data_IF_507347169064
#
_entry.id   IF_507347169064
#
_cell.length_a   1.000
_cell.length_b   1.000
_cell.length_c   1.000
_cell.angle_alpha   90.00
_cell.angle_beta   90.00
_cell.angle_gamma   90.00
#
_symmetry.space_group_name_H-M   'P 1'
#
loop_
_entity.id
_entity.type
_entity.pdbx_description
1 polymer ?
#
# COMPACT_ATOMS: atom_id res chain seq x y z
N UNK A 1 -34.71 -76.98 7.65
CA UNK A 1 -33.20 -76.66 7.64
C UNK A 1 -33.15 -75.32 6.58
N UNK A 2 -33.33 -75.44 5.79
CA UNK A 2 -33.13 -74.19 4.06
C UNK A 2 -33.96 -73.05 4.45
N UNK A 3 -34.88 -72.89 5.50
CA UNK A 3 -35.85 -71.81 5.80
C UNK A 3 -35.18 -70.80 6.53
N UNK A 4 -33.73 -71.45 7.72
CA UNK A 4 -32.85 -71.51 9.05
C UNK A 4 -32.16 -70.36 8.76
N UNK A 5 -31.53 -71.20 7.18
CA UNK A 5 -30.26 -70.96 6.44
C UNK A 5 -30.50 -69.11 5.96
N UNK A 6 -31.90 -68.84 5.53
CA UNK A 6 -32.60 -67.75 4.56
C UNK A 6 -32.41 -66.45 5.74
N UNK A 7 -33.11 -67.05 7.04
CA UNK A 7 -33.27 -65.95 8.24
C UNK A 7 -31.80 -65.58 8.38
N UNK A 8 -30.70 -66.90 8.48
CA UNK A 8 -29.47 -66.22 9.20
C UNK A 8 -28.43 -65.46 7.98
N UNK A 9 -28.83 -65.47 6.93
CA UNK A 9 -28.43 -64.80 5.87
C UNK A 9 -28.84 -63.09 5.51
N UNK A 10 -30.01 -63.15 5.96
CA UNK A 10 -30.71 -61.88 6.22
C UNK A 10 -29.93 -61.36 7.19
N UNK A 11 -29.88 -61.79 8.82
CA UNK A 11 -29.25 -61.37 9.96
C UNK A 11 -27.96 -61.01 9.59
N UNK A 12 -26.96 -61.45 8.37
CA UNK A 12 -25.68 -60.81 8.25
C UNK A 12 -25.63 -59.59 7.61
N UNK A 13 -26.41 -59.41 6.60
CA UNK A 13 -26.55 -58.36 5.90
C UNK A 13 -27.21 -57.04 6.80
N UNK A 14 -27.97 -57.04 7.87
CA UNK A 14 -28.38 -56.49 8.99
C UNK A 14 -26.61 -55.42 9.84
N UNK A 15 -25.80 -56.28 10.28
CA UNK A 15 -24.66 -56.39 10.35
C UNK A 15 -23.64 -55.16 10.15
N UNK A 16 -23.30 -54.67 8.74
CA UNK A 16 -22.67 -54.19 7.65
C UNK A 16 -23.09 -52.05 8.40
N UNK A 17 -23.13 -51.89 9.85
CA UNK A 17 -23.27 -50.38 9.53
C UNK A 17 -21.73 -49.73 9.82
N UNK A 18 -21.82 -49.83 8.69
CA UNK A 18 -20.67 -48.38 7.99
C UNK A 18 -20.93 -47.49 9.15
N UNK A 19 -20.16 -47.72 10.24
CA UNK A 19 -20.14 -45.66 10.84
C UNK A 19 -19.35 -44.85 9.93
N UNK A 20 -20.04 -44.22 8.81
CA UNK A 20 -19.55 -43.02 8.32
C UNK A 20 -18.94 -42.00 9.42
N UNK A 21 -18.32 -42.23 10.06
CA UNK A 21 -17.67 -40.81 10.71
C UNK A 21 -17.47 -39.97 10.39
N UNK A 22 -19.01 -39.06 9.88
CA UNK A 22 -18.58 -37.99 9.59
C UNK A 22 -18.17 -36.83 10.31
N UNK A 23 -16.44 -36.59 9.69
CA UNK A 23 -15.87 -35.60 10.55
C UNK A 23 -16.42 -34.41 9.27
N UNK A 24 -16.85 -33.49 10.31
CA UNK A 24 -16.97 -32.46 9.57
C UNK A 24 -15.95 -31.69 9.46
N UNK A 25 -14.94 -32.22 9.93
CA UNK A 25 -13.54 -31.15 9.43
C UNK A 25 -12.76 -32.20 8.81
N UNK A 26 -12.26 -31.63 7.91
CA UNK A 26 -11.07 -32.18 6.96
C UNK A 26 -10.23 -32.64 7.74
N UNK A 27 -9.03 -33.19 7.57
CA UNK A 27 -7.58 -33.52 7.65
C UNK A 27 -7.37 -32.28 7.91
N UNK A 28 -6.07 -32.06 8.90
CA UNK A 28 -5.61 -30.96 9.79
C UNK A 28 -5.00 -30.30 8.84
N UNK A 29 -4.56 -29.20 8.03
CA UNK A 29 -3.88 -29.17 6.88
C UNK A 29 -3.59 -27.31 7.77
N UNK A 30 -2.13 -27.25 7.76
CA UNK A 30 -1.96 -25.95 8.06
C UNK A 30 -1.84 -24.95 6.94
N UNK A 31 -3.16 -24.17 6.96
CA UNK A 31 -3.05 -22.73 6.00
C UNK A 31 -2.04 -21.44 7.06
N UNK A 32 -0.86 -21.22 6.23
CA UNK A 32 0.05 -20.36 6.58
C UNK A 32 -0.98 -18.92 6.01
N UNK A 33 -1.11 -17.85 6.74
CA UNK A 33 -1.21 -16.09 6.10
C UNK A 33 -0.08 -15.42 6.22
N UNK A 34 0.51 -14.59 5.22
CA UNK A 34 1.54 -13.87 4.99
C UNK A 34 0.86 -12.65 4.53
N UNK A 35 1.59 -11.83 5.37
CA UNK A 35 1.39 -10.02 4.73
C UNK A 35 2.46 -9.74 5.00
N UNK A 36 3.17 -9.29 3.38
CA UNK A 36 4.14 -8.63 2.92
C UNK A 36 4.48 -7.50 2.20
N UNK A 37 4.53 -6.18 1.91
CA UNK A 37 4.64 -5.24 1.09
C UNK A 37 6.04 -4.81 1.07
N UNK A 38 6.60 -5.32 -0.39
CA UNK A 38 7.99 -4.39 -0.40
C UNK A 38 7.91 -2.89 -0.90
N UNK A 39 8.59 -2.03 -0.41
CA UNK A 39 9.21 -0.85 -0.98
C UNK A 39 11.06 -0.93 -1.05
N UNK A 40 11.34 -0.43 -2.13
CA UNK A 40 12.64 -0.58 -2.06
C UNK A 40 13.41 0.54 -1.41
N UNK A 41 12.85 1.89 -1.10
CA UNK A 41 13.11 2.92 -0.48
C UNK A 41 12.90 3.02 1.10
N UNK A 42 12.18 2.10 1.80
CA UNK A 42 11.78 1.61 3.07
C UNK A 42 13.31 1.05 3.56
N UNK A 43 13.77 1.54 5.10
CA UNK A 43 14.89 1.06 5.57
C UNK A 43 14.85 -0.09 5.65
N UNK A 44 13.45 -0.86 6.19
CA UNK A 44 13.36 -2.14 6.68
C UNK A 44 12.13 -2.96 6.01
N UNK A 45 12.38 -4.13 5.49
CA UNK A 45 11.20 -4.91 5.25
C UNK A 45 10.33 -5.69 6.44
N UNK A 46 8.95 -5.88 6.19
CA UNK A 46 8.50 -6.01 7.87
C UNK A 46 7.07 -7.55 6.98
N UNK A 47 7.73 -8.17 7.73
CA UNK A 47 6.67 -9.54 7.38
C UNK A 47 6.15 -10.21 8.29
N UNK A 48 4.76 -10.25 8.12
CA UNK A 48 3.57 -10.81 9.40
C UNK A 48 2.97 -12.42 8.98
N UNK A 49 3.72 -13.15 9.54
CA UNK A 49 3.15 -14.78 9.53
C UNK A 49 2.42 -15.28 10.60
N UNK A 50 1.08 -15.76 10.35
CA UNK A 50 0.23 -16.18 11.17
C UNK A 50 -0.26 -17.53 10.37
N UNK A 51 -1.00 -18.44 11.37
CA UNK A 51 -1.53 -19.85 10.61
C UNK A 51 -3.13 -19.34 10.71
N UNK A 52 -4.31 -20.11 10.08
CA UNK A 52 -5.33 -20.25 10.28
C UNK A 52 -5.51 -21.68 11.01
N UNK A 53 -6.80 -21.28 11.79
CA UNK A 53 -7.05 -22.75 13.12
C UNK A 53 -8.76 -23.14 12.61
N UNK A 54 -8.66 -24.39 12.65
CA UNK A 54 -9.49 -25.36 12.42
C UNK A 54 -9.70 -26.11 13.82
N UNK A 55 -10.64 -25.81 14.99
CA UNK A 55 -11.25 -26.19 15.96
C UNK A 55 -12.50 -26.45 16.23
N UNK A 56 -12.69 -27.43 17.12
CA UNK A 56 -14.24 -27.58 17.50
C UNK A 56 -15.07 -26.73 18.30
N UNK A 57 -13.77 -25.44 19.12
CA UNK A 57 -14.80 -25.09 19.70
C UNK A 57 -15.12 -23.41 19.37
N UNK A 58 -15.48 -22.59 19.96
CA UNK A 58 -16.13 -21.04 19.58
C UNK A 58 -14.94 -20.61 18.96
N UNK A 59 -15.37 -20.05 18.25
CA UNK A 59 -14.57 -18.87 17.57
C UNK A 59 -13.70 -18.03 18.30
N UNK A 60 -14.77 -17.09 19.09
CA UNK A 60 -14.41 -16.48 19.85
C UNK A 60 -13.04 -16.82 20.98
N UNK A 61 -12.73 -17.65 21.67
CA UNK A 61 -11.81 -18.38 22.62
C UNK A 61 -10.63 -18.22 22.06
N UNK A 62 -10.86 -18.35 20.34
CA UNK A 62 -8.96 -18.58 19.67
C UNK A 62 -8.63 -17.54 19.61
N UNK A 63 -10.03 -16.39 18.87
CA UNK A 63 -9.15 -14.82 18.80
C UNK A 63 -8.50 -14.22 19.51
N UNK A 64 -8.98 -14.59 20.54
CA UNK A 64 -8.16 -14.24 21.93
C UNK A 64 -6.61 -14.39 22.27
N UNK A 65 -6.46 -16.10 22.53
CA UNK A 65 -4.82 -17.05 21.97
C UNK A 65 -4.07 -16.71 21.31
N UNK A 66 -2.99 -15.66 21.99
CA UNK A 66 -2.13 -15.30 20.80
C UNK A 66 -0.96 -16.44 19.96
N UNK A 67 -0.96 -17.72 20.97
CA UNK A 67 -0.30 -18.63 20.59
C UNK A 67 -1.05 -19.80 19.73
N UNK A 68 -2.35 -19.64 19.44
CA UNK A 68 -3.40 -20.16 18.00
C UNK A 68 -2.85 -19.61 16.93
N UNK A 69 -2.77 -18.46 17.00
CA UNK A 69 -2.99 -17.25 15.62
C UNK A 69 -1.64 -16.99 15.07
N UNK A 70 -0.17 -17.26 15.84
CA UNK A 70 1.02 -17.18 15.79
C UNK A 70 1.58 -18.32 16.19
N UNK A 71 2.95 -18.45 14.58
CA UNK A 71 3.87 -19.65 15.20
C UNK A 71 4.38 -19.64 16.51
N UNK A 72 5.15 -20.18 17.05
CA UNK A 72 5.41 -20.39 18.66
C UNK A 72 7.00 -19.96 17.43
N UNK A 73 7.64 -18.93 18.74
CA UNK A 73 8.88 -18.04 18.62
C UNK A 73 10.49 -19.56 18.43
N UNK A 74 10.98 -19.68 17.46
CA UNK A 74 12.00 -20.19 16.54
C UNK A 74 11.21 -21.78 16.20
N UNK A 75 10.28 -21.75 15.93
CA UNK A 75 9.39 -22.89 15.23
C UNK A 75 9.46 -22.83 13.50
N UNK A 76 9.70 -21.73 13.37
CA UNK A 76 9.84 -21.35 11.68
C UNK A 76 11.00 -20.33 11.25
N UNK A 77 11.46 -20.26 10.55
CA UNK A 77 11.97 -19.64 9.92
C UNK A 77 11.64 -18.85 8.18
N UNK A 78 11.83 -17.54 8.25
CA UNK A 78 11.34 -16.50 7.14
C UNK A 78 12.87 -15.98 6.85
N UNK A 79 12.58 -16.25 5.21
CA UNK A 79 13.56 -15.89 4.65
C UNK A 79 12.95 -15.16 2.89
N UNK A 80 13.86 -14.29 2.44
CA UNK A 80 13.75 -13.11 2.02
C UNK A 80 15.21 -13.65 0.70
N UNK A 81 14.47 -14.24 -0.47
CA UNK A 81 15.39 -14.64 -1.60
C UNK A 81 15.29 -13.22 -2.77
N UNK A 82 16.33 -12.87 -3.07
CA UNK A 82 16.79 -12.46 -4.74
C UNK A 82 16.97 -12.93 -5.85
N UNK A 83 16.44 -13.20 -7.14
CA UNK A 83 16.92 -14.06 -8.27
C UNK A 83 17.10 -12.67 -8.88
N UNK A 84 17.73 -13.48 -9.68
CA UNK A 84 18.55 -12.90 -11.28
C UNK A 84 16.86 -13.44 -12.11
N UNK A 85 16.65 -11.99 -13.10
CA UNK A 85 15.97 -12.25 -13.76
C UNK A 85 16.01 -11.65 -15.31
N UNK A 86 15.09 -11.80 -16.54
CA UNK A 86 15.32 -11.43 -17.23
C UNK A 86 13.88 -10.77 -17.80
N UNK A 87 13.99 -9.60 -18.50
CA UNK A 87 12.82 -8.44 -18.55
C UNK A 87 12.24 -9.10 -20.30
N UNK A 88 10.77 -9.68 -19.84
CA UNK A 88 10.65 -10.03 -21.25
C UNK A 88 9.55 -8.84 -21.18
N UNK A 89 8.46 -9.48 -22.51
CA UNK A 89 7.46 -8.48 -22.84
C UNK A 89 6.45 -7.80 -21.91
N UNK A 90 5.87 -6.30 -21.82
CA UNK A 90 5.62 -5.90 -20.95
C UNK A 90 6.09 -5.46 -20.02
N UNK A 91 7.27 -5.65 -19.97
CA UNK A 91 8.49 -5.14 -18.42
C UNK A 91 8.17 -6.42 -17.46
N UNK A 92 7.40 -7.80 -17.20
CA UNK A 92 7.43 -8.78 -16.47
C UNK A 92 9.04 -9.12 -16.60
N UNK A 93 9.33 -9.45 -15.59
CA UNK A 93 10.27 -10.01 -15.39
C UNK A 93 10.22 -11.46 -15.22
N UNK A 94 11.18 -12.43 -15.58
CA UNK A 94 10.87 -13.86 -15.47
C UNK A 94 12.19 -14.31 -14.40
N UNK A 95 12.04 -15.17 -13.75
CA UNK A 95 12.94 -15.97 -12.94
C UNK A 95 14.07 -16.60 -13.97
N UNK A 96 15.69 -16.41 -13.30
CA UNK A 96 16.79 -16.68 -14.20
C UNK A 96 17.53 -17.80 -12.98
N UNK A 97 18.03 -18.84 -13.46
CA UNK A 97 19.18 -19.74 -12.35
C UNK A 97 18.43 -20.79 -11.93
N UNK A 98 18.92 -21.74 -11.25
CA UNK A 98 18.63 -22.83 -10.22
C UNK A 98 18.69 -22.44 -9.00
N UNK A 99 19.13 -21.48 -8.22
CA UNK A 99 19.55 -20.81 -7.08
C UNK A 99 19.18 -19.26 -6.87
N UNK A 100 18.93 -18.70 -5.58
CA UNK A 100 18.96 -17.26 -5.36
C UNK A 100 20.86 -16.84 -5.15
N UNK A 101 20.36 -15.59 -5.82
CA UNK A 101 21.75 -15.11 -6.19
C UNK A 101 21.84 -14.57 -4.55
N UNK A 102 21.69 -14.06 -3.77
CA UNK A 102 21.19 -13.50 -2.40
C UNK A 102 20.23 -13.97 -1.71
N UNK A 103 20.67 -14.63 -0.68
CA UNK A 103 18.91 -15.02 0.51
C UNK A 103 19.40 -14.24 2.09
N UNK A 104 18.11 -13.27 2.42
CA UNK A 104 18.48 -12.67 3.70
C UNK A 104 17.22 -13.50 4.46
N UNK A 105 17.82 -13.55 5.80
CA UNK A 105 17.05 -14.24 7.13
C UNK A 105 16.52 -13.17 7.68
N UNK A 106 14.91 -13.16 7.59
CA UNK A 106 14.22 -12.01 8.82
C UNK A 106 14.49 -12.61 10.10
N UNK A 107 14.50 -11.41 11.29
CA UNK A 107 14.39 -11.56 12.01
C UNK A 107 13.26 -11.21 12.84
N UNK A 108 13.30 -12.21 14.23
CA UNK A 108 11.90 -12.05 14.67
C UNK A 108 11.74 -11.13 16.15
N UNK A 109 11.03 -10.46 15.81
CA UNK A 109 10.77 -8.86 16.79
C UNK A 109 9.50 -8.97 17.33
N UNK A 110 9.37 -8.89 18.34
CA UNK A 110 7.74 -8.49 19.29
C UNK A 110 7.77 -6.93 19.23
N UNK A 111 6.26 -6.78 18.91
CA UNK A 111 5.95 -5.14 19.02
C UNK A 111 4.54 -5.03 19.14
N UNK A 112 4.20 -3.94 19.96
CA UNK A 112 3.02 -3.62 20.22
C UNK A 112 2.33 -3.61 19.58
N UNK A 113 0.65 -4.15 19.23
CA UNK A 113 -0.43 -3.26 18.32
C UNK A 113 -1.47 -2.63 19.45
N UNK A 114 -1.58 -1.58 18.48
CA UNK A 114 -2.74 -0.63 18.94
C UNK A 114 -4.24 -1.75 19.38
N UNK A 115 -4.83 -1.21 20.50
CA UNK A 115 -5.71 -2.19 21.17
C UNK A 115 -6.94 -2.01 19.93
N UNK A 116 -7.80 -3.59 19.35
CA UNK A 116 -9.05 -3.14 18.67
C UNK A 116 -9.64 -4.86 18.62
N UNK A 117 -10.67 -4.85 17.73
CA UNK A 117 -11.44 -6.23 18.17
C UNK A 117 -10.52 -7.18 17.98
N UNK A 118 -9.32 -7.36 17.42
CA UNK A 118 -8.30 -8.78 17.39
C UNK A 118 -7.58 -7.97 18.69
N UNK A 119 -7.09 -9.49 19.77
CA UNK A 119 -6.07 -9.83 20.37
C UNK A 119 -5.38 -8.45 20.21
N UNK A 120 -5.39 -7.68 21.42
CA UNK A 120 -4.26 -6.84 22.08
C UNK A 120 -3.46 -6.94 22.38
N UNK A 121 -2.52 -6.04 21.86
CA UNK A 121 -0.91 -6.69 23.25
C UNK A 121 0.29 -6.82 21.88
N UNK A 122 1.00 -7.77 22.54
CA UNK A 122 2.57 -7.65 21.73
C UNK A 122 2.29 -8.86 20.54
N UNK A 123 2.76 -8.74 18.96
CA UNK A 123 2.43 -9.62 17.87
C UNK A 123 3.44 -9.55 17.60
N UNK A 124 4.09 -10.81 17.10
CA UNK A 124 5.67 -11.20 16.36
C UNK A 124 5.57 -10.64 14.90
N UNK A 125 6.15 -10.13 14.36
CA UNK A 125 6.63 -9.58 13.35
C UNK A 125 8.34 -9.87 13.26
N UNK A 126 8.47 -10.34 11.75
CA UNK A 126 9.45 -10.27 10.80
C UNK A 126 10.38 -9.54 10.20
N UNK A 127 11.50 -8.84 10.50
CA UNK A 127 12.62 -8.00 9.63
C UNK A 127 13.71 -8.07 9.69
N UNK A 128 14.15 -7.33 8.40
CA UNK A 128 14.93 -7.17 8.15
C UNK A 128 15.44 -5.71 7.25
N UNK A 129 16.53 -5.44 7.38
CA UNK A 129 17.23 -4.08 6.68
C UNK A 129 17.56 -4.70 5.43
N UNK A 130 16.83 -3.77 4.30
CA UNK A 130 16.35 -4.37 2.88
C UNK A 130 16.82 -2.98 1.59
N UNK A 131 17.41 -1.64 2.86
CA UNK A 131 17.75 -0.13 1.70
C UNK A 131 18.77 -0.73 0.94
N UNK A 132 18.61 -0.18 -0.21
CA UNK A 132 19.91 -0.78 -1.41
C UNK A 132 19.97 -2.20 -1.61
N UNK A 133 19.31 -3.46 -1.03
CA UNK A 133 19.46 -4.61 -1.14
C UNK A 133 18.17 -5.03 -2.16
N UNK A 134 16.87 -3.96 -2.14
CA UNK A 134 16.06 -3.90 -2.98
C UNK A 134 15.91 -3.56 -4.08
N UNK A 135 16.16 -4.04 -5.43
CA UNK A 135 16.46 -3.62 -6.75
C UNK A 135 15.73 -3.99 -7.92
N UNK A 136 15.13 -3.29 -8.75
CA UNK A 136 13.96 -3.44 -9.56
C UNK A 136 14.09 -4.31 -10.54
N UNK A 137 15.44 -5.01 -10.69
CA UNK A 137 15.53 -5.78 -12.26
C UNK A 137 15.62 -7.20 -11.39
N UNK A 138 14.96 -7.39 -10.16
CA UNK A 138 15.07 -8.71 -9.88
C UNK A 138 13.38 -9.26 -9.15
N UNK A 139 13.48 -10.75 -9.35
CA UNK A 139 12.66 -11.08 -8.73
C UNK A 139 12.40 -11.66 -7.48
N UNK A 140 11.54 -11.35 -6.55
CA UNK A 140 11.79 -11.39 -4.87
C UNK A 140 10.93 -12.62 -4.87
N UNK A 141 11.38 -13.55 -3.96
CA UNK A 141 10.87 -14.57 -3.35
C UNK A 141 10.41 -14.29 -2.05
N UNK A 142 9.30 -14.89 -1.38
CA UNK A 142 9.18 -15.14 0.38
C UNK A 142 8.98 -16.27 0.56
N UNK A 143 10.34 -17.18 1.56
CA UNK A 143 9.66 -18.30 2.17
C UNK A 143 9.91 -18.47 3.74
N UNK A 144 8.74 -18.94 3.94
CA UNK A 144 8.87 -19.75 5.02
C UNK A 144 8.80 -20.86 5.62
N UNK A 145 9.20 -21.80 6.61
CA UNK A 145 9.56 -22.87 6.23
C UNK A 145 9.79 -23.56 7.72
N UNK A 146 9.79 -24.64 7.99
CA UNK A 146 9.39 -25.29 9.05
C UNK A 146 11.40 -25.36 9.46
N UNK A 147 11.21 -25.10 10.77
CA UNK A 147 12.98 -24.65 11.19
C UNK A 147 13.71 -26.50 11.88
N UNK A 148 12.75 -27.19 12.11
CA UNK A 148 12.77 -28.96 12.34
C UNK A 148 13.03 -29.65 11.08
N UNK A 149 11.88 -29.35 10.76
CA UNK A 149 11.85 -30.31 9.17
C UNK A 149 12.26 -29.41 8.08
N UNK A 150 12.37 -27.94 7.91
CA UNK A 150 13.15 -27.66 6.52
C UNK A 150 11.87 -27.62 5.23
N UNK A 151 10.28 -27.77 5.55
CA UNK A 151 9.70 -27.63 5.01
C UNK A 151 9.31 -26.49 4.50
N UNK A 152 8.65 -26.77 3.55
CA UNK A 152 8.20 -24.54 3.25
C UNK A 152 6.96 -25.01 3.36
N UNK A 153 6.35 -24.24 4.18
CA UNK A 153 4.81 -24.02 4.94
C UNK A 153 3.95 -22.36 3.82
N UNK A 154 5.12 -21.61 4.27
CA UNK A 154 4.52 -20.59 2.93
C UNK A 154 5.78 -20.06 1.98
N UNK A 155 5.37 -20.06 0.68
CA UNK A 155 6.27 -19.14 -0.20
C UNK A 155 5.37 -18.19 -1.55
N UNK A 156 6.01 -17.32 -1.83
CA UNK A 156 5.52 -16.36 -2.67
C UNK A 156 6.21 -15.42 -3.42
N UNK A 157 6.12 -14.83 -4.83
CA UNK A 157 7.04 -13.95 -5.85
C UNK A 157 6.45 -13.07 -5.84
N UNK A 158 6.75 -12.12 -5.74
CA UNK A 158 6.70 -10.47 -6.02
C UNK A 158 7.94 -10.08 -6.67
N UNK A 159 7.31 -8.81 -7.89
CA UNK A 159 8.64 -7.68 -8.25
C UNK A 159 8.10 -6.19 -7.89
N UNK A 160 9.52 -5.52 -7.65
CA UNK A 160 9.60 -4.43 -7.45
C UNK A 160 8.83 -3.47 -8.12
N UNK A 161 8.66 -2.08 -8.56
CA UNK A 161 8.10 -1.18 -9.26
C UNK A 161 8.86 -0.58 -9.78
N UNK A 162 9.25 -0.22 -10.35
CA UNK A 162 10.24 0.79 -11.24
C UNK A 162 11.31 0.40 -11.80
N UNK A 163 12.31 0.61 -12.62
CA UNK A 163 13.28 0.44 -13.52
C UNK A 163 14.63 0.19 -12.95
N UNK A 164 16.12 -0.66 -14.05
CA UNK A 164 17.10 -0.85 -13.19
C UNK A 164 17.83 0.71 -12.84
N UNK A 165 18.06 1.38 -11.66
CA UNK A 165 18.67 2.67 -12.20
C UNK A 165 20.38 2.32 -12.37
N UNK A 166 20.47 2.79 -13.58
CA UNK A 166 21.93 3.10 -13.99
C UNK A 166 23.06 3.73 -12.72
N UNK A 167 23.50 3.10 -12.08
CA UNK A 167 24.03 3.52 -10.73
C UNK A 167 25.98 3.95 -11.24
N UNK A 168 26.22 4.05 -13.03
CA UNK A 168 26.94 5.21 -13.06
C UNK A 168 26.27 6.02 -13.45
N UNK A 169 25.19 6.57 -12.76
CA UNK A 169 24.48 7.83 -12.92
C UNK A 169 23.66 7.74 -11.44
N UNK A 170 24.18 8.73 -10.78
CA UNK A 170 23.65 8.54 -9.24
C UNK A 170 22.77 9.41 -9.42
N UNK A 171 22.52 10.78 -10.25
CA UNK A 171 21.38 11.78 -10.40
C UNK A 171 20.42 10.79 -11.24
N UNK A 172 20.50 9.27 -12.08
CA UNK A 172 19.03 8.73 -12.66
C UNK A 172 18.44 7.95 -11.46
N UNK A 173 17.63 8.97 -10.98
CA UNK A 173 16.71 8.52 -10.21
C UNK A 173 15.60 8.02 -10.94
N UNK A 174 14.91 6.45 -10.81
CA UNK A 174 13.53 6.22 -11.53
C UNK A 174 12.34 6.86 -10.97
N UNK A 175 12.47 8.43 -11.16
CA UNK A 175 11.45 9.31 -9.94
C UNK A 175 10.13 9.26 -11.50
N UNK A 176 9.23 8.66 -10.79
CA UNK A 176 8.26 9.28 -11.90
C UNK A 176 8.47 10.88 -12.01
N UNK A 177 7.61 11.08 -13.42
CA UNK A 177 7.99 12.13 -13.83
C UNK A 177 6.61 12.93 -14.09
N UNK A 178 6.64 13.94 -13.50
CA UNK A 178 4.79 14.91 -13.80
C UNK A 178 4.91 15.30 -15.33
N UNK A 179 4.67 15.04 -15.98
CA UNK A 179 4.10 15.76 -17.36
C UNK A 179 2.92 17.11 -16.84
N UNK A 180 2.31 16.69 -15.87
CA UNK A 180 1.20 18.13 -15.87
C UNK A 180 0.68 18.02 -14.17
N UNK A 181 1.43 18.93 -12.91
CA UNK A 181 2.18 20.61 -13.69
C UNK A 181 3.14 19.99 -13.64
N UNK A 182 3.83 20.60 -14.47
CA UNK A 182 5.33 20.65 -14.81
C UNK A 182 6.11 21.74 -14.89
N UNK A 183 6.53 22.66 -13.87
CA UNK A 183 7.46 23.91 -13.55
C UNK A 183 8.47 24.00 -14.87
N UNK A 184 9.26 22.57 -15.70
CA UNK A 184 10.00 23.20 -16.59
C UNK A 184 8.92 23.38 -17.90
N UNK A 185 7.82 23.14 -17.85
CA UNK A 185 7.27 23.36 -18.98
C UNK A 185 6.26 24.78 -18.72
N UNK A 186 6.45 25.82 -19.06
CA UNK A 186 5.63 27.49 -19.08
C UNK A 186 4.19 26.99 -19.12
N UNK A 187 3.72 26.55 -20.01
CA UNK A 187 1.91 25.86 -20.50
C UNK A 187 1.27 25.29 -18.97
N UNK A 188 2.13 24.76 -18.14
CA UNK A 188 1.90 23.42 -17.32
C UNK A 188 2.87 23.57 -16.06
N UNK A 189 3.14 25.00 -15.92
CA UNK A 189 4.22 25.61 -14.69
C UNK A 189 3.53 25.56 -13.24
N UNK A 190 1.77 25.39 -13.68
CA UNK A 190 1.09 25.64 -12.27
C UNK A 190 0.30 24.73 -12.15
N UNK A 191 -0.10 24.71 -10.59
CA UNK A 191 -1.13 23.67 -10.37
C UNK A 191 -2.56 24.97 -10.37
N UNK A 192 -2.98 24.55 -11.01
CA UNK A 192 -4.06 26.04 -11.32
C UNK A 192 -5.20 24.75 -11.70
N UNK A 193 -6.56 25.29 -11.27
CA UNK A 193 -8.27 25.30 -11.51
C UNK A 193 -8.12 25.98 -13.53
N UNK A 194 -8.67 25.33 -13.75
CA UNK A 194 -8.68 25.93 -15.29
C UNK A 194 -10.04 25.08 -16.35
N UNK A 195 -10.89 25.74 -17.06
CA UNK A 195 -11.63 25.54 -17.97
C UNK A 195 -13.19 25.39 -17.56
N UNK A 196 -14.04 24.15 -18.13
CA UNK A 196 -15.82 24.11 -17.54
C UNK A 196 -15.58 23.19 -17.91
N UNK A 197 -16.15 22.23 -16.76
CA UNK A 197 -15.95 22.46 -15.40
C UNK A 197 -14.21 22.60 -14.80
N UNK A 198 -14.13 23.66 -14.32
CA UNK A 198 -12.71 24.21 -13.48
C UNK A 198 -12.45 22.84 -12.66
N UNK A 199 -10.99 22.61 -13.50
CA UNK A 199 -10.15 21.17 -13.23
C UNK A 199 -8.85 21.66 -13.12
N UNK A 200 -7.55 20.38 -12.32
CA UNK A 200 -6.57 20.69 -12.32
C UNK A 200 -6.19 19.39 -13.12
N UNK A 201 -5.55 19.23 -14.21
CA UNK A 201 -5.14 17.88 -14.66
C UNK A 201 -3.43 17.47 -13.82
N UNK A 202 -3.75 16.28 -13.56
CA UNK A 202 -1.78 15.75 -13.21
C UNK A 202 -2.38 14.54 -14.14
N UNK A 203 -0.54 14.39 -14.39
CA UNK A 203 -0.49 13.36 -15.64
C UNK A 203 1.03 13.19 -15.31
N UNK A 204 1.43 12.21 -15.38
CA UNK A 204 2.72 11.52 -15.49
C UNK A 204 2.98 10.64 -16.24
N UNK A 205 4.38 9.98 -16.41
CA UNK A 205 5.21 8.73 -16.91
C UNK A 205 4.80 7.80 -16.03
N UNK A 206 4.28 6.58 -16.44
CA UNK A 206 3.89 5.67 -15.61
C UNK A 206 5.64 4.89 -15.39
N UNK A 207 5.09 4.10 -14.10
CA UNK A 207 6.56 3.54 -13.86
C UNK A 207 6.65 2.19 -14.50
N UNK A 208 7.54 1.44 -14.57
CA UNK A 208 7.64 0.03 -15.47
C UNK A 208 6.73 -0.61 -13.96
N UNK A 209 6.49 -1.51 -14.07
CA UNK A 209 5.35 -3.02 -13.30
C UNK A 209 4.53 -1.97 -12.36
N UNK A 210 4.43 -0.79 -12.86
CA UNK A 210 3.19 -0.08 -11.69
C UNK A 210 2.00 -0.27 -12.42
N UNK A 211 1.00 -1.05 -11.52
CA UNK A 211 -0.49 -0.92 -12.13
C UNK A 211 -1.83 -0.04 -11.25
N UNK A 212 -1.44 0.70 -10.34
CA UNK A 212 -2.50 1.26 -9.42
C UNK A 212 -1.30 2.56 -9.01
N UNK A 213 -2.09 3.47 -9.18
CA UNK A 213 -1.19 4.86 -8.94
C UNK A 213 -2.33 6.04 -7.65
N UNK A 214 -1.92 6.28 -6.85
CA UNK A 214 -3.03 6.78 -5.72
C UNK A 214 -2.48 8.07 -5.31
N UNK A 215 -2.62 8.88 -5.99
CA UNK A 215 -2.28 10.56 -5.88
C UNK A 215 -2.67 10.89 -4.50
N UNK A 216 -1.98 11.69 -4.20
CA UNK A 216 -2.18 12.83 -2.82
C UNK A 216 -1.69 14.15 -3.28
N UNK A 217 -2.70 15.09 -3.21
CA UNK A 217 -2.25 16.44 -3.22
C UNK A 217 -1.79 16.99 -1.86
N UNK A 218 -0.65 16.99 -1.28
CA UNK A 218 -0.21 17.99 0.07
C UNK A 218 -0.45 19.57 -0.34
N UNK A 219 -1.43 19.74 0.48
CA UNK A 219 -1.87 21.92 0.39
C UNK A 219 -0.55 21.89 1.67
N UNK A 220 0.05 23.02 1.42
CA UNK A 220 0.61 23.70 2.51
C UNK A 220 0.04 24.83 2.76
N UNK A 221 0.23 25.77 3.67
CA UNK A 221 -0.76 26.81 4.35
C UNK A 221 0.25 27.15 5.25
N UNK A 222 0.59 28.99 5.67
CA UNK A 222 0.72 29.07 7.20
C UNK A 222 -0.68 29.82 8.00
N UNK A 223 -0.80 29.61 9.30
CA UNK A 223 -1.13 30.62 10.12
C UNK A 223 -1.53 32.15 9.93
N UNK A 224 -2.63 32.80 10.18
CA UNK A 224 -2.37 34.50 10.47
C UNK A 224 -1.67 34.05 11.70
N UNK A 225 -1.41 35.19 12.24
CA UNK A 225 -0.62 35.98 13.41
C UNK A 225 -2.06 36.74 13.90
N UNK A 226 -1.57 36.93 15.74
CA UNK A 226 -2.66 37.91 15.82
C UNK A 226 -3.02 39.16 15.65
N UNK A 227 -3.86 40.21 15.08
CA UNK A 227 -4.05 41.26 14.74
C UNK A 227 -2.91 42.21 15.77
N UNK A 228 -2.05 42.79 14.96
CA UNK A 228 -0.95 43.66 15.67
C UNK A 228 -1.52 45.05 16.05
N UNK A 229 -0.63 45.68 16.59
CA UNK A 229 -1.36 47.20 17.27
C UNK A 229 -2.11 48.03 15.91
N UNK A 230 -1.87 47.86 14.84
CA UNK A 230 -2.55 48.77 13.73
C UNK A 230 -3.94 47.83 13.44
N UNK A 231 -4.24 46.70 13.81
CA UNK A 231 -4.84 45.61 13.55
C UNK A 231 -4.92 44.90 12.29
N UNK A 232 -3.71 44.78 11.64
CA UNK A 232 -3.20 43.87 10.65
C UNK A 232 -2.85 42.95 11.02
N UNK A 233 -3.16 41.77 10.35
CA UNK A 233 -2.69 40.32 10.51
C UNK A 233 -1.99 39.72 9.69
N UNK A 234 -0.58 39.16 10.23
CA UNK A 234 0.46 38.78 8.80
C UNK A 234 0.54 37.35 9.19
N UNK A 235 1.23 36.70 7.85
CA UNK A 235 1.28 35.21 7.78
C UNK A 235 2.56 34.76 9.03
N UNK A 236 2.10 33.61 9.83
CA UNK A 236 3.01 33.14 10.87
C UNK A 236 3.80 31.68 10.37
N UNK A 237 5.00 32.59 9.43
CA UNK A 237 5.97 31.83 8.91
C UNK A 237 7.00 30.89 9.95
N UNK A 238 6.44 31.17 11.53
CA UNK A 238 7.19 30.20 12.29
C UNK A 238 7.07 28.93 12.32
N UNK A 239 5.57 28.29 11.45
CA UNK A 239 5.19 27.00 11.23
C UNK A 239 4.11 27.00 10.41
N UNK A 240 4.54 25.89 9.54
CA UNK A 240 4.12 25.27 8.00
C UNK A 240 2.89 24.18 8.33
N UNK A 241 1.92 24.12 8.32
CA UNK A 241 0.64 23.37 8.06
C UNK A 241 0.96 23.13 6.86
N UNK A 242 0.47 21.38 6.91
CA UNK A 242 0.15 20.75 5.44
C UNK A 242 -1.81 19.53 6.05
N UNK A 243 -2.20 20.01 4.58
CA UNK A 243 -3.51 18.53 4.54
C UNK A 243 -3.07 18.10 3.34
N UNK A 244 -3.59 16.71 3.12
CA UNK A 244 -3.42 15.82 2.23
C UNK A 244 -4.72 15.48 1.69
N UNK A 245 -5.19 16.02 0.25
CA UNK A 245 -6.31 15.77 -0.25
C UNK A 245 -6.08 14.53 -1.24
N UNK A 246 -6.75 13.15 -0.81
CA UNK A 246 -6.95 12.09 -1.95
C UNK A 246 -7.35 12.51 -3.10
N UNK A 247 -6.36 11.94 -4.09
CA UNK A 247 -7.35 11.92 -5.32
C UNK A 247 -7.76 10.75 -5.98
N UNK A 248 -8.69 10.49 -7.03
CA UNK A 248 -8.87 8.95 -7.10
C UNK A 248 -8.08 8.45 -7.60
N UNK A 249 -7.90 6.98 -7.17
CA UNK A 249 -7.10 6.48 -7.95
C UNK A 249 -7.08 5.79 -9.11
N UNK A 250 -5.76 5.61 -9.97
CA UNK A 250 -6.17 5.39 -12.03
C UNK A 250 -4.92 4.34 -11.62
N UNK A 251 -5.80 3.12 -11.76
CA UNK A 251 -6.04 1.64 -12.00
C UNK A 251 -4.77 1.78 -13.91
N UNK A 252 -3.76 1.24 -14.34
CA UNK A 252 -3.50 1.15 -15.83
C UNK A 252 -3.72 -0.29 -16.13
N UNK A 253 -3.66 -0.69 -17.09
CA UNK A 253 -3.99 -1.82 -18.12
C UNK A 253 -2.78 -1.18 -19.47
N UNK A 254 -2.02 -2.27 -19.73
CA UNK A 254 -0.94 -2.37 -20.68
C UNK A 254 0.43 -1.12 -20.41
N UNK A 255 1.00 -0.93 -21.46
CA UNK A 255 2.03 0.39 -21.49
C UNK A 255 1.50 1.58 -21.59
N UNK A 256 0.64 2.20 -21.56
CA UNK A 256 0.33 3.59 -21.90
C UNK A 256 1.64 4.82 -21.41
N UNK A 257 1.84 5.30 -22.97
CA UNK A 257 2.80 6.45 -22.69
C UNK A 257 2.80 7.92 -21.52
N UNK A 258 1.39 8.13 -21.26
CA UNK A 258 0.69 8.94 -20.06
C UNK A 258 -0.03 8.31 -19.36
N UNK A 259 -0.29 8.59 -17.49
CA UNK A 259 -0.98 8.18 -17.35
C UNK A 259 -2.10 9.67 -16.50
N UNK A 260 -3.15 10.18 -16.71
CA UNK A 260 -3.95 11.09 -16.34
C UNK A 260 -4.94 11.08 -15.07
N UNK A 261 -5.29 11.89 -13.96
CA UNK A 261 -6.01 12.34 -13.39
C UNK A 261 -6.30 13.54 -13.36
N UNK A 262 -7.62 14.11 -12.89
CA UNK A 262 -8.31 15.44 -13.13
C UNK A 262 -8.77 15.90 -11.45
N UNK A 263 -8.63 16.68 -10.99
CA UNK A 263 -8.85 17.48 -9.82
C UNK A 263 -10.17 18.26 -10.02
N UNK A 264 -11.36 18.21 -9.25
CA UNK A 264 -12.01 19.22 -9.92
C UNK A 264 -11.92 20.46 -8.65
N UNK A 265 -12.22 21.77 -9.12
CA UNK A 265 -12.37 22.93 -8.13
C UNK A 265 -13.06 22.74 -6.58
N UNK A 266 -14.41 22.47 -7.22
CA UNK A 266 -15.47 22.35 -6.42
C UNK A 266 -15.39 21.74 -5.13
N UNK A 267 -15.01 19.91 -5.37
CA UNK A 267 -14.04 19.08 -4.53
C UNK A 267 -13.40 19.32 -3.75
N UNK A 268 -12.06 19.93 -4.87
CA UNK A 268 -10.83 19.94 -4.07
C UNK A 268 -11.17 21.16 -2.53
N UNK A 269 -11.95 21.86 -3.05
CA UNK A 269 -11.83 23.07 -1.95
C UNK A 269 -12.70 22.76 -0.90
N UNK A 270 -13.83 21.50 -1.26
CA UNK A 270 -14.83 21.28 -0.32
C UNK A 270 -14.01 20.38 0.75
N UNK A 271 -13.30 19.54 0.48
CA UNK A 271 -12.62 18.45 0.94
C UNK A 271 -11.36 19.50 1.74
N UNK A 272 -10.85 20.25 1.24
CA UNK A 272 -10.07 21.11 2.40
C UNK A 272 -10.25 21.83 2.84
N UNK A 273 -11.72 22.10 3.34
CA UNK A 273 -11.88 23.12 4.32
C UNK A 273 -12.68 22.39 5.48
N UNK A 274 -12.84 20.75 4.53
CA UNK A 274 -13.67 19.86 5.89
C UNK A 274 -12.33 19.09 6.63
N UNK A 275 -11.25 19.08 5.88
CA UNK A 275 -10.21 18.09 6.32
C UNK A 275 -9.76 19.55 7.57
N UNK A 276 -9.45 20.87 7.33
CA UNK A 276 -9.12 21.69 8.66
C UNK A 276 -9.15 21.93 9.31
N UNK A 277 -11.11 22.05 9.10
CA UNK A 277 -12.09 22.19 10.45
C UNK A 277 -11.76 20.79 11.31
N UNK A 278 -11.38 19.61 10.58
CA UNK A 278 -11.87 18.39 11.36
C UNK A 278 -10.42 18.37 12.24
N UNK A 279 -9.31 18.92 11.97
CA UNK A 279 -8.19 18.96 12.64
C UNK A 279 -8.30 20.20 13.74
N UNK A 280 -9.55 20.66 13.79
CA UNK A 280 -9.61 21.31 14.98
C UNK A 280 -9.30 22.60 14.77
N UNK A 281 -9.13 23.34 13.50
CA UNK A 281 -8.65 24.47 12.63
C UNK A 281 -9.75 25.40 12.88
N UNK A 282 -10.28 26.47 13.08
CA UNK A 282 -11.57 26.84 13.29
C UNK A 282 -11.30 27.72 12.16
N UNK A 283 -9.99 28.03 11.52
CA UNK A 283 -9.74 28.89 9.81
C UNK A 283 -8.49 28.64 9.46
N UNK A 284 -8.11 28.69 8.40
CA UNK A 284 -7.06 28.79 7.77
C UNK A 284 -6.89 30.39 7.41
N UNK A 285 -7.34 31.15 8.31
CA UNK A 285 -7.20 32.46 7.93
C UNK A 285 -5.45 32.94 6.98
N UNK A 286 -4.90 32.59 6.62
CA UNK A 286 -3.29 32.22 6.34
C UNK A 286 -3.21 32.06 4.34
N UNK A 287 -2.07 32.41 4.15
CA UNK A 287 -1.88 31.93 2.90
C UNK A 287 -0.92 30.80 2.29
N UNK A 288 -2.05 30.78 1.05
CA UNK A 288 -1.21 29.29 0.24
C UNK A 288 0.42 29.23 0.40
N UNK A 289 1.08 28.44 0.49
CA UNK A 289 2.60 28.31 0.08
C UNK A 289 3.00 27.48 -0.74
N UNK A 290 2.17 26.49 -0.98
CA UNK A 290 2.89 25.38 -1.96
C UNK A 290 2.19 24.13 -1.72
N UNK A 291 2.11 24.05 -3.15
CA UNK A 291 1.55 22.01 -3.16
C UNK A 291 2.16 21.02 -3.54
N UNK A 292 2.58 20.42 -2.50
CA UNK A 292 3.12 18.61 -3.11
C UNK A 292 2.22 17.40 -3.82
N UNK A 293 2.40 17.47 -5.48
CA UNK A 293 1.95 15.95 -5.43
C UNK A 293 2.97 14.83 -5.50
N UNK A 294 1.90 14.00 -4.46
CA UNK A 294 2.97 12.75 -4.16
C UNK A 294 1.71 11.60 -4.80
N UNK A 295 2.87 10.48 -5.18
CA UNK A 295 2.04 9.00 -5.73
C UNK A 295 2.56 8.19 -5.16
N UNK A 296 1.47 7.22 -4.77
CA UNK A 296 1.59 5.93 -3.95
C UNK A 296 1.79 5.21 -5.50
N UNK A 297 2.28 3.93 -5.69
CA UNK A 297 2.29 3.42 -6.57
C UNK A 297 2.66 1.71 -6.16
N UNK A 298 1.62 0.73 -6.37
CA UNK A 298 1.86 -0.79 -6.58
C UNK A 298 1.70 -1.21 -7.56
N UNK A 299 2.34 -2.42 -7.69
CA UNK A 299 2.58 -3.43 -8.40
C UNK A 299 0.93 -4.27 -8.34
N UNK A 300 0.97 -5.46 -9.76
CA UNK A 300 0.27 -5.84 -10.07
C UNK A 300 -0.22 -7.05 -8.97
N UNK A 301 0.04 -7.39 -8.06
CA UNK A 301 -0.28 -8.60 -7.03
C UNK A 301 -0.92 -7.55 -6.33
N UNK A 302 -0.40 -6.44 -5.48
CA UNK A 302 -1.03 -5.15 -4.50
C UNK A 302 -2.26 -4.92 -5.49
N UNK A 303 -2.48 -4.47 -6.46
CA UNK A 303 -3.83 -3.90 -7.43
C UNK A 303 -4.81 -5.06 -7.16
N UNK A 304 -4.40 -6.29 -7.62
CA UNK A 304 -5.84 -7.20 -7.47
C UNK A 304 -6.09 -7.68 -6.04
N UNK A 305 -4.91 -7.61 -5.06
CA UNK A 305 -5.86 -7.80 -3.45
C UNK A 305 -6.81 -6.55 -3.12
N UNK A 306 -6.15 -5.37 -3.48
CA UNK A 306 -7.00 -3.98 -3.34
C UNK A 306 -8.39 -4.17 -3.73
N UNK A 307 -8.21 -4.56 -4.82
CA UNK A 307 -9.67 -4.89 -5.98
C UNK A 307 -10.43 -5.77 -5.59
N UNK A 308 -9.76 -7.18 -4.66
CA UNK A 308 -10.52 -7.96 -4.30
C UNK A 308 -11.32 -8.16 -2.90
N UNK A 309 -10.73 -6.67 -2.48
CA UNK A 309 -11.00 -6.64 -0.97
C UNK A 309 -11.75 -5.16 -1.18
N UNK A 310 -11.92 -4.08 -1.50
CA UNK A 310 -13.00 -3.69 -1.77
C UNK A 310 -14.26 -3.38 -1.86
N UNK A 311 -14.99 -3.06 -1.02
CA UNK A 311 -16.18 -2.99 -0.88
C UNK A 311 -17.29 -2.88 -2.11
N UNK A 312 -17.76 -3.96 -2.49
CA UNK A 312 -18.89 -4.09 -3.56
C UNK A 312 -20.41 -3.72 -3.31
N UNK A 313 -20.59 -3.12 -4.01
CA UNK A 313 -22.64 -2.47 -4.14
C UNK A 313 -23.27 -3.38 -4.40
N UNK A 314 -22.86 -4.71 -4.97
CA UNK A 314 -23.58 -5.75 -5.33
C UNK A 314 -23.41 -6.96 -4.41
N UNK A 315 -25.24 -7.51 -4.45
CA UNK A 315 -25.66 -8.66 -3.21
C UNK A 315 -25.07 -9.87 -3.99
N UNK A 316 -23.47 -9.68 -4.04
CA UNK A 316 -22.68 -11.04 -3.93
C UNK A 316 -22.31 -11.42 -2.60
N UNK A 317 -22.52 -12.39 -1.86
CA UNK A 317 -22.09 -13.18 -0.69
C UNK A 317 -20.92 -13.47 -0.54
N UNK A 318 -20.06 -14.17 -1.62
CA UNK A 318 -18.85 -14.91 -1.37
C UNK A 318 -18.27 -13.98 -2.37
N UNK A 319 -17.13 -13.82 -1.83
CA UNK A 319 -15.90 -12.95 -2.63
C UNK A 319 -14.73 -13.88 -2.46
N UNK A 320 -13.57 -14.15 -4.18
CA UNK A 320 -12.79 -14.66 -3.44
C UNK A 320 -11.63 -13.97 -3.11
N UNK A 321 -10.85 -13.87 -2.13
CA UNK A 321 -9.88 -12.86 -1.60
C UNK A 321 -8.37 -13.38 -2.41
N UNK A 322 -7.92 -12.22 -3.21
CA UNK A 322 -6.75 -12.61 -3.95
C UNK A 322 -5.92 -13.03 -3.04
N UNK A 323 -4.93 -14.03 -3.47
CA UNK A 323 -3.44 -13.97 -2.78
C UNK A 323 -2.46 -14.80 -3.52
N UNK A 324 -1.44 -14.48 -3.47
CA UNK A 324 -0.44 -15.51 -4.14
C UNK A 324 0.31 -16.01 -3.61
N UNK A 325 0.38 -16.50 -2.27
CA UNK A 325 1.11 -17.37 -1.04
C UNK A 325 0.36 -18.97 -1.54
N UNK A 326 1.12 -19.50 -1.85
CA UNK A 326 1.52 -20.66 -2.13
C UNK A 326 0.28 -21.30 -3.70
N UNK A 327 0.88 -20.48 -4.61
CA UNK A 327 0.30 -20.57 -5.34
C UNK A 327 -1.24 -20.38 -5.81
N UNK A 328 -1.39 -19.68 -4.75
CA UNK A 328 -3.44 -19.29 -5.03
C UNK A 328 -4.11 -20.58 -3.17
N UNK A 329 -3.14 -20.91 -2.63
CA UNK A 329 -3.90 -21.55 -1.69
C UNK A 329 -3.69 -21.47 -0.34
N UNK A 330 -2.41 -20.73 0.17
CA UNK A 330 -2.55 -19.71 1.31
C UNK A 330 -3.16 -18.28 1.44
N UNK A 331 -2.95 -18.06 2.16
CA UNK A 331 -3.89 -16.67 2.68
C UNK A 331 -3.10 -15.29 2.76
N UNK A 332 -3.02 -14.33 2.31
CA UNK A 332 -2.90 -13.24 2.46
C UNK A 332 -1.87 -12.65 0.96
N UNK A 333 -0.59 -11.76 0.80
CA UNK A 333 0.03 -11.21 0.44
C UNK A 333 1.67 -11.04 -0.05
N UNK A 334 1.84 -11.42 -0.85
CA UNK A 334 3.46 -10.81 -1.31
C UNK A 334 3.42 -9.97 -2.22
N UNK A 335 3.73 -9.09 -1.91
CA UNK A 335 3.52 -7.36 -3.42
C UNK A 335 5.02 -6.45 -3.19
N UNK A 336 4.32 -5.29 -4.11
CA UNK A 336 5.26 -4.47 -3.98
C UNK A 336 4.72 -2.95 -3.80
N UNK A 337 5.19 -2.03 -3.79
CA UNK A 337 4.76 -0.95 -3.49
C UNK A 337 5.95 -0.05 -3.56
N UNK A 338 5.60 1.15 -3.89
CA UNK A 338 6.41 2.21 -3.79
C UNK A 338 5.56 3.94 -3.55
N UNK A 339 5.92 4.26 -2.44
CA UNK A 339 5.28 5.19 -1.92
C UNK A 339 6.34 6.49 -1.12
N UNK A 340 5.90 7.74 -1.46
CA UNK A 340 6.93 9.01 -1.15
C UNK A 340 7.83 9.03 -0.09
N UNK A 341 9.26 8.90 -0.30
CA UNK A 341 10.43 8.97 0.32
C UNK A 341 10.85 9.95 0.09
N UNK A 342 11.95 10.78 1.20
CA UNK A 342 12.82 11.70 0.91
C UNK A 342 14.06 10.85 0.97
N UNK A 343 15.56 10.82 0.17
CA UNK A 343 16.80 10.11 0.21
C UNK A 343 17.76 10.96 0.37
N UNK A 344 18.55 11.36 1.57
CA UNK A 344 19.89 11.95 1.38
C UNK A 344 20.75 11.49 0.11
N UNK A 345 21.03 12.31 -0.44
CA UNK A 345 22.18 12.25 -1.40
C UNK A 345 23.70 12.22 -0.58
N UNK A 346 24.18 11.71 -1.91
CA UNK A 346 25.89 11.83 -1.05
C UNK A 346 26.21 13.31 -0.48
N UNK A 347 25.93 14.49 -0.63
CA UNK A 347 26.25 15.73 -0.80
C UNK A 347 25.84 16.22 0.79
N UNK A 348 24.95 15.35 1.00
CA UNK A 348 23.94 15.54 2.44
C UNK A 348 22.53 16.31 2.44
N UNK A 349 22.62 16.52 0.77
CA UNK A 349 21.23 16.86 0.49
C UNK A 349 20.42 15.97 0.64
N UNK A 350 18.60 16.01 0.98
CA UNK A 350 17.63 15.42 0.97
C UNK A 350 17.28 15.35 -0.62
N UNK A 351 16.88 14.82 -1.32
CA UNK A 351 15.78 14.41 -2.53
C UNK A 351 14.68 13.87 -2.42
N UNK A 352 13.84 14.29 -3.03
CA UNK A 352 12.58 13.31 -3.01
C UNK A 352 12.29 12.61 -3.89
N UNK A 353 11.27 11.12 -3.96
CA UNK A 353 11.50 10.12 -5.14
C UNK A 353 10.67 10.07 -5.70
N UNK A 354 9.20 10.49 -5.46
CA UNK A 354 7.84 10.81 -5.85
C UNK A 354 6.93 11.93 -5.25
N UNK A 355 7.69 12.69 -4.88
CA UNK A 355 6.99 14.15 -4.22
C UNK A 355 8.03 15.19 -5.06
N UNK A 356 6.41 15.92 -5.83
CA UNK A 356 6.64 17.06 -6.93
C UNK A 356 6.36 18.68 -6.32
N UNK A 357 7.07 19.54 -5.83
CA UNK A 357 6.57 20.63 -5.16
C UNK A 357 6.47 21.85 -6.52
N UNK A 358 5.12 21.75 -6.69
CA UNK A 358 4.56 23.39 -7.26
C UNK A 358 4.45 24.66 -6.32
N UNK A 359 5.45 25.64 -6.76
CA UNK A 359 5.56 26.41 -5.97
C UNK A 359 4.30 27.52 -6.17
N UNK A 360 3.47 28.50 -5.59
CA UNK A 360 2.54 28.79 -5.60
C UNK A 360 3.35 30.42 -6.11
N UNK A 361 3.70 30.88 -7.08
CA UNK A 361 4.77 32.19 -6.80
C UNK A 361 3.73 33.51 -6.42
N UNK A 362 4.79 34.41 -5.13
CA UNK A 362 4.10 35.62 -4.74
C UNK A 362 5.39 36.14 -4.06
N UNK A 363 5.58 37.36 -5.63
CA UNK A 363 6.30 38.49 -4.98
C UNK A 363 6.49 39.32 -6.66
N UNK A 364 6.01 40.90 -6.79
CA UNK A 364 6.12 41.76 -7.60
C UNK A 364 6.00 41.48 -9.16
N UNK A 365 4.74 41.67 -9.44
CA UNK A 365 4.62 41.93 -10.64
C UNK A 365 3.22 42.52 -11.14
N UNK A 366 2.74 43.78 -11.64
CA UNK A 366 1.39 44.18 -11.94
C UNK A 366 1.17 43.84 -13.33
N UNK A 367 0.29 42.69 -13.42
CA UNK A 367 0.01 42.26 -15.25
C UNK A 367 -0.41 40.44 -14.43
N UNK A 368 -1.72 40.26 -14.95
CA UNK A 368 -2.57 39.00 -14.82
C UNK A 368 -1.59 38.00 -15.27
N UNK A 369 -1.23 37.56 -13.78
CA UNK A 369 -1.40 36.21 -13.76
C UNK A 369 -1.72 35.45 -11.60
N UNK A 370 -2.32 36.91 -11.04
CA UNK A 370 -2.64 37.01 -10.10
C UNK A 370 -4.18 36.59 -9.51
N UNK A 371 -5.27 35.93 -10.08
CA UNK A 371 -7.08 36.36 -9.58
C UNK A 371 -7.22 34.79 -9.11
N UNK A 372 -6.55 33.72 -8.86
CA UNK A 372 -7.75 32.11 -8.54
C UNK A 372 -6.60 31.38 -7.19
N UNK A 373 -5.82 32.03 -6.45
CA UNK A 373 -6.03 31.54 -5.08
C UNK A 373 -7.14 32.62 -4.51
N UNK A 374 -7.31 33.51 -5.35
CA UNK A 374 -8.28 34.80 -4.71
C UNK A 374 -9.41 35.03 -4.62
N UNK A 375 -10.34 33.75 -4.40
CA UNK A 375 -11.18 33.86 -3.57
C UNK A 375 -10.98 32.55 -2.33
N UNK A 376 -10.08 32.75 -1.60
CA UNK A 376 -9.64 31.88 -0.52
C UNK A 376 -9.77 32.97 0.41
N UNK A 377 -11.57 33.31 0.81
CA UNK A 377 -11.91 34.49 1.37
C UNK A 377 -12.35 33.15 2.73
N UNK A 378 -11.67 32.54 4.16
CA UNK A 378 -12.06 31.79 4.95
C UNK A 378 -12.63 32.86 5.91
N UNK A 379 -14.15 33.13 5.49
CA UNK A 379 -14.99 34.52 6.19
C UNK A 379 -16.07 32.33 6.63
N UNK A 380 -16.12 32.38 7.91
CA UNK A 380 -17.35 32.41 8.48
C UNK A 380 -18.71 33.13 8.60
N UNK A 381 -18.92 33.08 8.12
CA UNK A 381 -20.29 33.48 8.78
C UNK A 381 -20.94 33.10 9.55
N UNK A 382 -21.10 33.10 10.68
CA UNK A 382 -21.51 32.64 11.95
C UNK A 382 -22.96 32.08 11.55
N UNK A 383 -23.48 30.84 11.59
CA UNK A 383 -24.60 30.38 12.08
C UNK A 383 -24.86 30.91 13.15
N UNK A 384 -26.57 31.60 12.70
CA UNK A 384 -27.55 32.07 14.04
C UNK A 384 -27.45 31.27 14.92
#
# INVERSE_FOLDING_TARGET
>A
MRKLFFVALLFLTLATSCKVDFSPNAEWKEVPVVWCVLDQYDDTTWVRVQRCYLGNENLYNYTQASDSIYYPKDSITVTLEKWEATEGADNILTKTGDAPCQTITLEYVLRNKDTGMFAGGVQPLYCAPTLGWLQPNYVYRLVVSHKTTGEVVASAETQLVGQKIDQSNPRARDLVALERPNPATPAYSQFRFAGNPAKCEIAWKPLVRARLYQPVVRFYYYHLTEPDANGERHNDYTKKYHIDIKVPSVSQSGSPNEVTTSIYESSFFADLVDAIRSNGDNAPKGFCDSVDIRLSVCNEDLNAYIKSTEPSNTIVQDRVVYTNINDGKGVGIFAARRIPHLIENNDGSTSPVLIFTVQTNTETGSGSYHSKLKNLNIGFEAAE
#
